data_IF_914927406189
#
_entry.id   IF_914927406189
#
_cell.length_a   1.000
_cell.length_b   1.000
_cell.length_c   1.000
_cell.angle_alpha   90.00
_cell.angle_beta   90.00
_cell.angle_gamma   90.00
#
_symmetry.space_group_name_H-M   'P 1'
#
loop_
_entity.id
_entity.type
_entity.pdbx_description
1 polymer ?
#
# COMPACT_ATOMS: atom_id res chain seq x y z
N UNK A 1 -27.65 0.00 -0.21
CA UNK A 1 -26.72 -1.24 -0.23
C UNK A 1 -25.59 -0.97 -1.10
N UNK A 2 -25.59 0.48 -2.11
CA UNK A 2 -24.21 0.67 -2.76
C UNK A 2 -22.86 1.10 -2.19
N UNK A 3 -23.32 2.12 -1.21
CA UNK A 3 -22.54 2.24 0.09
C UNK A 3 -21.24 1.45 0.56
N UNK A 4 -21.80 0.26 1.19
CA UNK A 4 -20.83 -0.66 1.72
C UNK A 4 -20.46 -1.57 1.00
N UNK A 5 -20.52 -1.78 -0.62
CA UNK A 5 -19.74 -2.21 -1.71
C UNK A 5 -18.22 -1.46 -1.82
N UNK A 6 -18.46 -0.11 -1.86
CA UNK A 6 -17.48 1.25 -2.04
C UNK A 6 -16.55 1.01 -0.66
N UNK A 7 -17.26 0.83 0.85
CA UNK A 7 -16.49 1.13 1.64
C UNK A 7 -15.43 -0.26 1.68
N UNK A 8 -16.41 -1.44 1.80
CA UNK A 8 -15.50 -2.97 1.89
C UNK A 8 -14.69 -3.03 0.48
N UNK A 9 -14.84 -2.30 -0.64
CA UNK A 9 -13.35 -2.38 -1.25
C UNK A 9 -12.09 -1.59 -0.85
N UNK A 10 -12.78 -0.71 -0.58
CA UNK A 10 -11.56 0.30 0.24
C UNK A 10 -10.69 -0.60 1.52
N UNK A 11 -11.58 -0.64 1.95
CA UNK A 11 -10.95 -1.92 3.42
C UNK A 11 -10.49 -3.03 2.46
N UNK A 12 -10.34 -4.01 1.52
CA UNK A 12 -10.11 -4.79 1.32
C UNK A 12 -8.76 -4.58 0.33
N UNK A 13 -9.04 -3.29 -0.35
CA UNK A 13 -7.19 -2.60 -1.09
C UNK A 13 -6.73 -2.40 -0.24
N UNK A 14 -6.99 -1.66 0.96
CA UNK A 14 -5.79 -1.39 1.61
C UNK A 14 -5.25 -2.26 2.34
N UNK A 15 -6.14 -3.44 2.92
CA UNK A 15 -5.60 -4.44 2.99
C UNK A 15 -4.67 -5.14 2.49
N UNK A 16 -4.65 -5.48 1.37
CA UNK A 16 -4.02 -5.83 0.35
C UNK A 16 -2.82 -4.86 0.10
N UNK A 17 -2.82 -3.40 -0.21
CA UNK A 17 -1.70 -2.71 0.14
C UNK A 17 -0.77 -2.81 1.59
N UNK A 18 -1.52 -2.95 2.70
CA UNK A 18 -0.64 -2.68 3.97
C UNK A 18 0.29 -4.58 3.93
N UNK A 19 -0.64 -5.45 3.08
CA UNK A 19 -0.01 -7.19 3.12
C UNK A 19 1.43 -7.17 2.20
N UNK A 20 1.00 -6.31 0.94
CA UNK A 20 1.88 -5.90 -0.34
C UNK A 20 2.92 -5.08 0.24
N UNK A 21 2.58 -4.05 1.46
CA UNK A 21 4.20 -2.97 1.98
C UNK A 21 4.61 -4.25 2.62
N UNK A 22 3.73 -5.27 3.62
CA UNK A 22 4.96 -6.32 4.72
C UNK A 22 5.79 -7.24 3.75
N UNK A 23 5.11 -7.85 2.73
CA UNK A 23 6.03 -8.51 1.80
C UNK A 23 7.24 -7.45 1.30
N UNK A 24 7.10 -6.41 1.21
CA UNK A 24 7.96 -5.14 -0.25
C UNK A 24 9.24 -5.03 1.05
N UNK A 25 8.80 -4.99 2.59
CA UNK A 25 10.01 -4.60 3.46
C UNK A 25 11.37 -4.27 3.16
N UNK A 26 11.61 -2.82 3.13
CA UNK A 26 12.78 -2.33 2.89
C UNK A 26 14.03 -2.75 4.03
N UNK A 27 14.65 -3.80 3.70
CA UNK A 27 16.03 -4.11 4.18
C UNK A 27 17.44 -2.39 4.18
N UNK A 28 17.36 -2.32 5.61
CA UNK A 28 18.57 -1.39 5.41
C UNK A 28 19.53 -2.30 5.93
N UNK A 29 20.59 -1.95 5.36
CA UNK A 29 21.90 -2.30 5.78
C UNK A 29 22.52 -1.14 6.85
N UNK A 30 24.13 -1.66 7.50
CA UNK A 30 24.74 -1.06 7.65
C UNK A 30 26.35 -0.75 6.80
N UNK A 31 26.49 0.42 6.72
CA UNK A 31 27.76 0.58 5.99
C UNK A 31 29.18 0.60 6.75
N UNK A 32 29.75 -0.48 6.69
CA UNK A 32 31.17 -0.85 6.98
C UNK A 32 32.21 -0.62 5.92
N UNK A 33 33.48 0.59 6.67
CA UNK A 33 34.89 0.22 5.83
C UNK A 33 35.60 -0.75 6.73
N UNK A 34 36.04 -1.59 5.84
CA UNK A 34 37.06 -2.84 6.69
C UNK A 34 38.85 -1.32 6.30
N UNK A 35 39.00 -1.25 7.51
CA UNK A 35 40.40 -0.81 7.73
C UNK A 35 41.48 -2.23 7.01
N UNK A 36 42.68 -1.68 6.17
CA UNK A 36 43.30 -2.36 5.36
C UNK A 36 44.26 -3.37 6.79
N UNK A 37 44.65 -2.73 7.67
CA UNK A 37 45.18 -3.09 8.72
C UNK A 37 44.80 -4.59 9.74
N UNK A 38 43.30 -4.68 9.67
CA UNK A 38 42.68 -5.80 10.22
C UNK A 38 43.02 -6.82 10.40
N UNK A 39 42.98 -7.96 11.03
CA UNK A 39 43.21 -9.69 10.39
C UNK A 39 41.50 -9.94 10.78
N UNK A 40 41.70 -10.25 9.28
CA UNK A 40 40.15 -10.58 8.49
C UNK A 40 40.17 -12.28 9.18
N UNK A 41 39.45 -12.48 9.18
CA UNK A 41 38.81 -13.63 9.82
C UNK A 41 37.50 -13.99 8.98
N UNK A 42 37.41 -15.29 8.48
CA UNK A 42 36.20 -15.45 7.69
C UNK A 42 34.73 -15.85 8.74
N UNK A 43 33.71 -14.56 8.40
CA UNK A 43 32.93 -14.93 9.53
C UNK A 43 31.92 -16.12 8.89
N UNK A 44 31.34 -17.23 9.81
CA UNK A 44 30.78 -18.36 9.41
C UNK A 44 29.45 -18.00 8.75
N UNK A 45 28.72 -16.62 9.35
CA UNK A 45 27.42 -16.39 9.40
C UNK A 45 26.96 -15.56 8.12
N UNK A 46 28.11 -15.20 7.46
CA UNK A 46 27.74 -13.86 6.32
C UNK A 46 28.28 -14.71 4.61
N UNK A 47 27.68 -14.34 3.70
CA UNK A 47 28.07 -14.55 2.59
C UNK A 47 28.53 -14.13 1.86
N UNK A 48 29.58 -14.68 1.58
CA UNK A 48 31.30 -14.28 0.21
C UNK A 48 30.91 -14.22 -0.95
N UNK A 49 30.91 -13.37 -1.89
CA UNK A 49 31.07 -13.16 -3.41
C UNK A 49 32.29 -12.30 -3.34
N UNK A 50 32.53 -12.50 -5.01
CA UNK A 50 33.48 -11.93 -5.69
C UNK A 50 33.14 -11.28 -7.10
N UNK A 51 33.56 -10.42 -6.90
CA UNK A 51 33.32 -9.73 -8.39
C UNK A 51 34.23 -9.03 -8.69
N UNK A 52 34.22 -9.71 -10.41
CA UNK A 52 35.33 -9.29 -11.48
C UNK A 52 34.80 -8.44 -12.48
N UNK A 53 35.23 -7.39 -12.55
CA UNK A 53 35.26 -6.43 -13.47
C UNK A 53 36.04 -6.74 -15.20
N UNK A 54 35.40 -6.80 -16.14
CA UNK A 54 35.96 -7.07 -17.52
C UNK A 54 35.78 -5.99 -18.33
N UNK A 55 36.46 -5.49 -18.93
CA UNK A 55 36.01 -4.37 -20.53
C UNK A 55 35.73 -5.17 -21.51
N UNK A 56 34.51 -4.80 -22.04
CA UNK A 56 33.84 -5.65 -23.34
C UNK A 56 33.29 -4.19 -23.85
N UNK A 57 34.87 -3.82 -24.61
CA UNK A 57 34.63 -2.32 -25.43
C UNK A 57 34.36 -1.09 -24.62
N UNK A 58 33.47 -0.26 -24.34
CA UNK A 58 33.05 1.09 -23.96
C UNK A 58 31.84 0.45 -22.66
N UNK A 59 31.97 -0.66 -22.47
CA UNK A 59 31.09 -1.24 -21.46
C UNK A 59 32.04 -2.08 -20.83
N UNK A 60 31.16 -1.49 -19.15
CA UNK A 60 32.33 -2.61 -17.95
C UNK A 60 31.42 -3.57 -18.07
N UNK A 61 32.19 -4.83 -17.81
CA UNK A 61 30.73 -6.20 -17.23
C UNK A 61 31.66 -6.30 -16.38
N UNK A 62 30.26 -6.90 -15.54
CA UNK A 62 30.22 -7.78 -14.08
C UNK A 62 30.15 -8.67 -13.68
N UNK A 63 30.61 -9.21 -13.72
CA UNK A 63 30.65 -11.31 -13.24
C UNK A 63 30.55 -11.36 -11.98
N UNK A 64 29.72 -12.23 -11.27
CA UNK A 64 29.66 -11.81 -9.79
C UNK A 64 29.61 -13.69 -9.57
N UNK A 65 30.63 -14.66 -8.64
CA UNK A 65 30.53 -15.58 -8.44
C UNK A 65 30.18 -15.62 -6.20
N UNK A 66 29.66 -16.47 -6.24
CA UNK A 66 29.27 -17.40 -5.14
C UNK A 66 30.85 -17.58 -4.44
N UNK A 67 31.36 -17.69 -3.34
CA UNK A 67 32.80 -17.84 -2.67
C UNK A 67 32.23 -18.97 -1.35
N UNK A 68 32.75 -19.80 -1.94
CA UNK A 68 32.82 -21.13 -0.78
C UNK A 68 33.76 -21.70 -0.02
N UNK A 69 34.40 -22.31 0.43
CA UNK A 69 34.98 -23.43 1.28
C UNK A 69 36.28 -22.08 1.56
N UNK A 70 36.04 -21.00 2.04
CA UNK A 70 36.80 -19.65 2.36
C UNK A 70 38.09 -20.14 2.94
N UNK A 71 38.98 -19.84 2.98
CA UNK A 71 40.21 -19.41 3.91
C UNK A 71 41.07 -18.79 3.32
N UNK A 72 41.68 -18.46 4.27
CA UNK A 72 42.67 -17.24 4.58
C UNK A 72 43.69 -17.93 5.13
N UNK A 73 45.13 -17.73 4.23
CA UNK A 73 46.61 -17.84 4.41
C UNK A 73 47.47 -17.42 4.00
N UNK A 74 48.77 -16.87 4.73
CA UNK A 74 49.67 -16.04 3.96
C UNK A 74 49.14 -15.13 2.96
N UNK A 75 48.38 -14.21 3.65
CA UNK A 75 47.92 -12.76 2.83
C UNK A 75 47.27 -13.16 1.65
N UNK A 76 47.08 -14.56 1.42
CA UNK A 76 45.92 -14.92 0.17
C UNK A 76 44.47 -15.56 0.74
N UNK A 77 43.70 -15.57 -0.08
CA UNK A 77 42.26 -16.39 0.15
C UNK A 77 42.21 -17.37 -0.91
N UNK A 78 42.11 -18.13 -0.31
CA UNK A 78 41.32 -19.88 -0.99
C UNK A 78 40.02 -20.19 -1.18
N UNK A 79 39.24 -19.99 -1.82
CA UNK A 79 38.12 -20.33 -2.65
C UNK A 79 37.57 -21.34 -3.33
N UNK A 80 36.41 -21.50 -3.32
CA UNK A 80 35.95 -22.44 -4.50
C UNK A 80 34.61 -21.46 -4.97
N UNK A 81 34.62 -21.06 -6.57
CA UNK A 81 33.86 -20.27 -6.93
C UNK A 81 32.66 -20.76 -7.41
N UNK A 82 31.79 -20.63 -7.72
CA UNK A 82 30.34 -20.72 -7.93
C UNK A 82 29.61 -19.78 -8.81
N UNK A 83 29.16 -20.38 -10.14
CA UNK A 83 28.58 -19.17 -11.03
C UNK A 83 27.01 -19.31 -10.40
N UNK A 84 26.37 -17.99 -10.72
CA UNK A 84 25.06 -18.26 -10.20
C UNK A 84 24.98 -17.82 -8.81
N UNK A 85 25.53 -16.20 -8.16
CA UNK A 85 24.88 -15.71 -6.65
C UNK A 85 24.30 -14.06 -6.90
N UNK A 86 23.12 -13.87 -7.03
CA UNK A 86 23.09 -12.78 -6.79
C UNK A 86 22.55 -12.70 -4.80
N UNK A 87 23.23 -11.45 -4.45
CA UNK A 87 23.14 -11.41 -2.82
C UNK A 87 21.71 -11.73 -2.41
N UNK A 88 21.11 -12.65 -1.41
CA UNK A 88 19.96 -12.78 -1.21
C UNK A 88 19.48 -11.54 -0.27
N UNK A 89 18.36 -10.55 -0.52
CA UNK A 89 18.06 -9.85 -0.19
C UNK A 89 17.52 -10.49 1.59
N UNK A 90 18.00 -9.30 2.78
CA UNK A 90 18.34 -9.90 3.82
C UNK A 90 19.24 -10.76 4.51
N UNK A 91 20.42 -10.93 3.25
CA UNK A 91 20.96 -11.65 3.98
C UNK A 91 22.50 -10.75 4.37
N UNK A 92 23.44 -11.04 5.26
CA UNK A 92 24.65 -10.98 5.57
C UNK A 92 25.73 -11.04 4.51
N UNK A 93 26.06 -9.98 4.13
CA UNK A 93 27.53 -10.47 2.49
C UNK A 93 28.05 -9.52 2.70
N UNK A 94 29.19 -10.11 2.37
CA UNK A 94 30.90 -9.61 1.89
C UNK A 94 31.18 -9.65 0.51
N UNK A 95 31.40 -8.73 -0.45
CA UNK A 95 31.64 -8.57 -1.27
C UNK A 95 33.23 -7.85 -1.42
N UNK A 96 33.79 -9.16 -2.36
CA UNK A 96 34.72 -8.58 -2.44
C UNK A 96 35.40 -8.37 -4.32
N UNK A 97 35.58 -6.90 -4.18
CA UNK A 97 36.08 -6.22 -5.69
C UNK A 97 37.79 -6.97 -6.26
N UNK A 98 37.61 -7.70 -7.64
CA UNK A 98 39.17 -8.21 -8.07
C UNK A 98 39.76 -6.93 -9.11
N UNK A 99 40.96 -6.73 -8.49
CA UNK A 99 41.46 -5.90 -9.46
C UNK A 99 41.32 -6.36 -11.28
N UNK A 100 40.89 -5.02 -12.32
CA UNK A 100 40.78 -5.52 -13.69
C UNK A 100 41.64 -6.27 -14.65
N UNK A 101 42.58 -6.04 -13.91
CA UNK A 101 43.73 -6.65 -14.61
C UNK A 101 44.33 -8.22 -14.14
N UNK A 102 43.50 -8.59 -12.74
CA UNK A 102 44.09 -10.06 -12.79
C UNK A 102 43.10 -10.66 -12.62
N UNK A 103 43.66 -12.29 -13.23
CA UNK A 103 42.93 -12.95 -14.12
C UNK A 103 43.46 -14.50 -13.07
N UNK A 104 42.03 -14.43 -12.08
CA UNK A 104 42.06 -15.31 -10.97
C UNK A 104 42.27 -16.74 -11.34
N UNK A 105 41.62 -17.52 -12.23
CA UNK A 105 42.32 -18.65 -13.10
C UNK A 105 43.73 -19.06 -13.07
N UNK A 106 44.19 -17.90 -13.22
CA UNK A 106 46.35 -18.33 -13.20
C UNK A 106 46.78 -18.91 -12.39
N UNK A 107 45.99 -18.84 -10.93
CA UNK A 107 46.35 -20.10 -10.12
C UNK A 107 45.09 -20.36 -9.40
N UNK A 108 44.56 -20.98 -10.21
CA UNK A 108 44.15 -22.34 -9.93
C UNK A 108 44.97 -23.60 -8.86
N UNK A 109 44.35 -24.10 -7.93
CA UNK A 109 44.90 -25.34 -7.10
C UNK A 109 44.26 -26.39 -7.56
N UNK A 110 42.79 -26.30 -8.33
CA UNK A 110 41.95 -27.55 -8.44
C UNK A 110 40.96 -27.06 -9.64
N UNK A 111 39.95 -27.74 -10.00
CA UNK A 111 39.04 -27.04 -10.77
C UNK A 111 37.80 -26.28 -9.86
N UNK A 112 37.82 -25.14 -10.58
CA UNK A 112 36.96 -24.23 -9.70
C UNK A 112 37.34 -23.83 -8.20
N UNK A 113 38.90 -23.81 -7.77
CA UNK A 113 39.19 -23.61 -6.36
C UNK A 113 40.54 -22.10 -6.85
N UNK A 114 40.26 -21.40 -6.33
CA UNK A 114 41.05 -20.33 -7.27
C UNK A 114 41.85 -19.69 -5.39
N UNK A 115 43.12 -19.25 -5.57
CA UNK A 115 43.85 -18.56 -4.42
C UNK A 115 43.91 -17.18 -5.47
N UNK A 116 43.36 -16.17 -3.93
CA UNK A 116 43.95 -14.76 -4.33
C UNK A 116 44.82 -14.17 -3.64
N UNK A 117 45.53 -13.37 -3.98
CA UNK A 117 46.38 -12.71 -3.02
C UNK A 117 45.62 -11.08 -2.81
N UNK A 118 45.94 -10.72 -1.65
CA UNK A 118 45.33 -9.48 -0.83
C UNK A 118 45.36 -7.66 -2.10
N UNK A 119 46.38 -7.95 -2.61
CA UNK A 119 47.07 -7.38 -3.64
C UNK A 119 46.29 -6.90 -4.61
N UNK A 120 45.48 -7.94 -5.21
CA UNK A 120 44.69 -8.54 -6.33
C UNK A 120 43.12 -7.45 -5.84
N UNK A 121 42.66 -7.29 -4.75
CA UNK A 121 41.68 -7.24 -4.05
C UNK A 121 41.54 -5.62 -4.39
N UNK A 122 40.68 -4.66 -4.77
CA UNK A 122 40.49 -3.78 -5.10
C UNK A 122 39.71 -2.82 -3.58
N UNK A 123 38.79 -3.44 -3.61
CA UNK A 123 37.63 -3.03 -2.39
C UNK A 123 36.82 -4.59 -1.78
N UNK A 124 36.60 -4.05 -0.47
CA UNK A 124 35.75 -4.94 0.10
C UNK A 124 34.47 -4.29 0.65
N UNK A 125 33.34 -4.68 0.13
CA UNK A 125 32.23 -4.29 1.07
C UNK A 125 31.50 -4.88 1.74
N UNK A 126 31.01 -4.80 3.44
CA UNK A 126 30.75 -5.40 4.02
C UNK A 126 29.23 -4.94 3.89
N UNK A 127 27.87 -5.91 3.85
CA UNK A 127 26.55 -5.54 4.17
C UNK A 127 26.10 -5.91 5.19
N UNK A 128 26.18 -5.65 6.75
CA UNK A 128 25.27 -5.87 7.95
C UNK A 128 23.84 -5.10 8.02
N UNK A 129 22.94 -6.22 8.20
CA UNK A 129 21.24 -6.07 7.94
C UNK A 129 21.17 -5.31 9.62
N UNK A 130 21.25 -4.65 9.65
CA UNK A 130 20.74 -3.01 10.49
C UNK A 130 19.12 -3.76 10.95
N UNK A 131 18.89 -4.70 11.76
CA UNK A 131 17.82 -5.60 12.35
C UNK A 131 16.80 -4.40 12.98
N UNK A 132 17.52 -3.41 13.60
CA UNK A 132 16.80 -2.28 14.37
C UNK A 132 16.30 -0.96 13.73
N UNK A 133 17.07 -0.65 12.50
CA UNK A 133 16.36 0.26 11.51
C UNK A 133 15.41 -0.68 10.83
N UNK A 134 15.33 -2.28 10.22
CA UNK A 134 14.33 -2.98 9.64
C UNK A 134 13.03 -3.04 9.95
N UNK A 135 13.30 -3.39 11.48
CA UNK A 135 11.97 -3.24 12.20
C UNK A 135 11.37 -2.14 12.38
N UNK A 136 11.87 -1.02 12.90
CA UNK A 136 11.53 0.26 12.93
C UNK A 136 10.78 0.96 11.50
N UNK A 137 11.05 0.57 10.50
CA UNK A 137 10.45 1.15 8.80
C UNK A 137 9.38 -0.04 8.78
N UNK A 138 9.57 -0.95 9.04
CA UNK A 138 8.61 -2.09 8.74
C UNK A 138 7.16 -1.94 9.98
N UNK A 139 7.52 -1.43 10.56
CA UNK A 139 6.42 -1.34 12.14
C UNK A 139 5.83 0.38 11.91
N UNK A 140 6.30 1.50 11.14
CA UNK A 140 6.69 2.78 10.55
C UNK A 140 5.15 2.18 9.53
N UNK A 141 5.21 1.23 8.42
CA UNK A 141 4.65 1.44 7.58
C UNK A 141 3.45 1.05 7.91
N UNK A 142 3.56 0.32 8.60
CA UNK A 142 2.08 -0.95 9.33
C UNK A 142 1.24 0.34 10.02
N UNK A 143 2.00 0.96 10.72
CA UNK A 143 1.03 1.61 11.23
C UNK A 143 0.41 3.10 10.34
N UNK A 144 1.14 3.59 9.55
CA UNK A 144 0.73 4.30 8.67
C UNK A 144 -0.34 3.68 8.15
N UNK A 145 -0.27 2.76 7.54
CA UNK A 145 -1.52 2.37 6.55
C UNK A 145 -2.91 2.25 7.73
N UNK A 146 -2.70 1.66 8.82
CA UNK A 146 -3.80 0.89 9.69
C UNK A 146 -4.94 2.56 9.88
N UNK A 147 -3.58 3.67 10.54
CA UNK A 147 -3.71 5.12 10.53
C UNK A 147 -4.69 5.91 9.51
N UNK A 148 -4.20 5.53 8.44
CA UNK A 148 -5.05 5.94 7.12
C UNK A 148 -6.71 5.24 6.96
N UNK A 149 -6.89 4.06 7.15
CA UNK A 149 -7.54 3.05 7.64
C UNK A 149 -8.83 3.37 8.39
N UNK A 150 -8.64 3.53 9.82
CA UNK A 150 -9.58 4.34 10.23
C UNK A 150 -9.42 5.94 10.16
N UNK A 151 -8.98 6.60 9.67
CA UNK A 151 -9.37 7.88 9.35
C UNK A 151 -10.90 7.69 8.44
N UNK A 152 -10.60 7.09 7.13
CA UNK A 152 -11.42 6.57 6.18
C UNK A 152 -12.60 6.43 6.64
N UNK A 153 -12.79 5.75 7.90
CA UNK A 153 -14.17 4.34 8.34
C UNK A 153 -14.53 5.60 9.24
N UNK A 154 -13.95 6.82 9.93
CA UNK A 154 -14.29 7.88 10.43
C UNK A 154 -15.16 8.72 9.49
N UNK A 155 -14.23 9.06 8.30
CA UNK A 155 -14.96 10.02 7.58
C UNK A 155 -15.78 9.38 6.43
N UNK A 156 -16.61 8.06 6.65
CA UNK A 156 -17.34 7.31 6.02
C UNK A 156 -18.90 7.16 6.92
N UNK A 157 -19.01 7.89 7.79
CA UNK A 157 -20.55 7.53 8.82
C UNK A 157 -21.30 8.33 7.81
N UNK A 158 -22.13 8.16 7.41
CA UNK A 158 -23.54 8.63 6.98
C UNK A 158 -23.99 9.24 8.37
N UNK A 159 -24.23 11.11 7.85
CA UNK A 159 -24.74 11.86 8.82
C UNK A 159 -25.93 12.23 8.21
N UNK A 160 -26.64 11.82 7.64
CA UNK A 160 -28.22 12.49 6.98
C UNK A 160 -29.12 11.88 7.03
N UNK A 161 -30.04 12.73 7.64
CA UNK A 161 -31.09 11.93 7.70
C UNK A 161 -31.70 11.08 6.56
N UNK A 162 -32.56 9.85 7.65
CA UNK A 162 -33.14 8.88 6.85
C UNK A 162 -34.78 8.90 6.55
N UNK A 163 -34.85 8.73 4.90
CA UNK A 163 -36.13 8.98 4.77
C UNK A 163 -37.08 7.56 4.36
N UNK A 164 -38.01 7.20 4.96
CA UNK A 164 -38.64 6.50 4.59
C UNK A 164 -40.47 6.58 4.05
N UNK A 165 -40.57 5.80 3.42
CA UNK A 165 -42.18 6.60 2.83
C UNK A 165 -42.85 4.96 3.28
N UNK A 166 -43.98 5.21 3.89
CA UNK A 166 -45.09 3.65 3.58
C UNK A 166 -46.22 3.40 2.34
N UNK A 167 -45.78 1.97 2.25
CA UNK A 167 -46.23 1.53 0.99
C UNK A 167 -47.29 1.10 0.96
N UNK A 168 -48.30 0.72 1.89
CA UNK A 168 -49.55 0.26 2.60
C UNK A 168 -49.31 -1.04 3.38
N UNK A 169 -47.99 -1.71 3.06
CA UNK A 169 -47.63 -2.45 4.31
C UNK A 169 -46.51 -2.46 4.83
N UNK A 170 -45.49 -1.79 4.96
CA UNK A 170 -43.89 -1.64 5.47
C UNK A 170 -43.47 0.04 4.96
N UNK A 171 -42.77 0.19 5.55
CA UNK A 171 -41.51 1.45 5.73
C UNK A 171 -40.64 0.78 4.96
N UNK A 172 -40.65 1.59 3.67
CA UNK A 172 -39.56 1.46 2.81
C UNK A 172 -38.24 2.56 2.61
N UNK A 173 -37.06 2.09 2.52
CA UNK A 173 -36.41 3.43 2.27
C UNK A 173 -36.18 3.95 1.35
N UNK A 174 -36.02 5.62 0.73
CA UNK A 174 -36.30 5.92 -0.11
C UNK A 174 -35.13 7.16 -0.25
N UNK A 175 -34.47 7.28 0.72
CA UNK A 175 -33.44 8.29 0.57
C UNK A 175 -32.97 9.17 1.72
N UNK A 176 -31.85 9.89 1.52
CA UNK A 176 -31.64 10.26 2.34
C UNK A 176 -31.97 12.38 1.94
N UNK A 177 -31.89 13.26 2.95
CA UNK A 177 -31.91 14.55 2.80
C UNK A 177 -30.78 15.29 3.57
N UNK A 178 -30.46 16.70 2.16
CA UNK A 178 -29.39 17.62 3.41
C UNK A 178 -28.00 16.63 3.37
N UNK A 179 -27.76 15.99 2.26
CA UNK A 179 -27.08 15.48 2.54
C UNK A 179 -25.61 16.64 2.25
N UNK A 180 -24.51 16.62 3.26
CA UNK A 180 -23.11 17.62 3.03
C UNK A 180 -23.47 18.88 3.84
N UNK A 181 -24.95 19.05 4.04
CA UNK A 181 -25.43 20.52 4.95
C UNK A 181 -25.31 20.92 6.66
N UNK A 182 -23.39 20.38 6.73
CA UNK A 182 -23.11 19.85 8.08
C UNK A 182 -22.78 21.00 8.90
N UNK A 183 -23.34 22.58 8.41
CA UNK A 183 -23.34 23.97 9.00
C UNK A 183 -23.99 24.97 8.54
N UNK A 184 -24.77 25.46 9.18
CA UNK A 184 -25.50 26.74 8.90
C UNK A 184 -25.50 27.53 7.80
N UNK A 185 -24.69 27.92 7.05
CA UNK A 185 -24.28 28.32 5.78
C UNK A 185 -23.99 27.54 4.70
N UNK A 186 -24.36 26.36 5.13
CA UNK A 186 -24.81 25.29 4.12
C UNK A 186 -26.57 24.70 3.53
N UNK A 187 -27.06 25.43 5.35
CA UNK A 187 -28.37 24.85 4.96
C UNK A 187 -28.92 25.44 3.31
N UNK A 188 -29.95 24.49 3.06
CA UNK A 188 -30.62 24.83 1.50
C UNK A 188 -31.94 23.83 1.57
N UNK A 189 -32.52 24.47 0.95
CA UNK A 189 -33.50 23.19 0.39
C UNK A 189 -33.22 21.80 -0.24
N UNK A 190 -33.56 20.90 -0.29
CA UNK A 190 -33.24 19.59 -0.62
C UNK A 190 -34.67 18.76 -0.74
N UNK A 191 -34.82 18.27 -1.77
CA UNK A 191 -35.86 17.67 -2.57
C UNK A 191 -36.01 16.07 -3.23
N UNK A 192 -36.67 15.40 -2.51
CA UNK A 192 -36.51 13.44 -2.80
C UNK A 192 -37.51 13.20 -2.82
N UNK A 193 -37.77 12.73 -4.38
CA UNK A 193 -38.93 11.89 -5.06
C UNK A 193 -39.32 10.98 -4.07
N UNK A 194 -40.64 10.63 -3.97
CA UNK A 194 -41.65 8.95 -2.86
C UNK A 194 -42.49 7.96 -3.91
N UNK A 195 -41.32 7.75 -4.58
CA UNK A 195 -41.89 6.70 -5.73
C UNK A 195 -42.75 5.65 -5.01
N UNK A 196 -42.64 5.21 -3.79
CA UNK A 196 -43.15 4.51 -3.14
C UNK A 196 -44.32 4.27 -2.19
N UNK A 197 -44.68 6.18 -1.96
CA UNK A 197 -45.18 6.56 -1.16
C UNK A 197 -47.21 6.39 -1.44
N UNK A 198 -47.80 5.15 -0.67
CA UNK A 198 -49.24 5.11 -0.70
C UNK A 198 -49.97 6.00 -0.09
N UNK A 199 -51.19 6.24 -0.16
CA UNK A 199 -52.10 6.70 0.91
C UNK A 199 -52.96 5.70 1.27
N UNK A 200 -52.73 5.37 2.58
CA UNK A 200 -53.79 3.93 3.32
C UNK A 200 -54.34 5.19 4.79
N UNK A 201 -55.90 4.97 4.23
CA UNK A 201 -57.14 5.34 5.10
C UNK A 201 -57.35 6.89 5.26
N UNK A 202 -56.75 7.73 3.94
CA UNK A 202 -57.01 8.83 3.43
C UNK A 202 -55.47 9.82 4.11
N UNK A 203 -54.60 9.10 4.34
CA UNK A 203 -53.48 9.61 5.21
C UNK A 203 -52.22 9.53 4.29
N UNK A 204 -50.89 10.05 4.18
CA UNK A 204 -49.66 9.27 3.68
C UNK A 204 -48.77 9.26 5.07
N UNK A 205 -48.34 8.74 5.02
CA UNK A 205 -46.91 8.09 6.23
C UNK A 205 -45.55 8.03 5.91
N UNK A 206 -45.00 9.12 6.72
CA UNK A 206 -43.53 9.51 6.36
C UNK A 206 -42.70 9.44 7.74
N UNK A 207 -41.58 8.61 7.60
CA UNK A 207 -40.61 8.68 8.35
C UNK A 207 -39.46 9.45 8.47
N UNK A 208 -39.26 9.86 8.94
CA UNK A 208 -37.86 10.71 9.05
C UNK A 208 -36.78 9.98 10.54
N UNK A 209 -36.35 9.71 9.80
CA UNK A 209 -35.48 9.12 11.12
C UNK A 209 -33.79 8.84 11.21
N UNK A 210 -33.46 9.26 12.21
CA UNK A 210 -31.90 9.58 12.53
C UNK A 210 -31.19 8.10 13.02
N UNK A 211 -30.58 7.21 12.22
CA UNK A 211 -30.04 6.27 12.16
C UNK A 211 -28.90 6.17 13.40
N UNK A 212 -28.14 7.06 12.80
CA UNK A 212 -26.99 7.82 13.72
C UNK A 212 -27.06 8.49 15.31
N UNK A 213 -26.33 8.51 16.31
CA UNK A 213 -26.12 9.49 16.90
C UNK A 213 -25.58 11.14 16.59
N UNK A 214 -26.76 12.07 15.83
CA UNK A 214 -26.72 13.17 15.55
C UNK A 214 -27.70 14.17 15.97
N UNK A 215 -27.40 15.57 16.19
CA UNK A 215 -28.26 16.05 16.08
C UNK A 215 -28.70 16.76 14.70
N UNK A 216 -30.33 16.89 14.59
CA UNK A 216 -30.63 17.37 13.75
C UNK A 216 -31.64 18.16 13.42
N UNK A 217 -31.55 19.17 12.28
CA UNK A 217 -32.25 20.75 12.73
C UNK A 217 -32.95 20.41 11.45
N UNK A 218 -34.25 20.59 11.12
CA UNK A 218 -35.00 20.59 10.49
C UNK A 218 -35.60 21.83 10.52
N UNK A 219 -36.03 22.99 9.57
CA UNK A 219 -36.79 24.59 9.52
C UNK A 219 -37.92 24.02 8.99
N UNK A 220 -38.12 23.15 7.79
CA UNK A 220 -39.65 23.12 7.29
C UNK A 220 -39.79 21.88 6.62
N UNK A 221 -40.32 21.23 6.78
CA UNK A 221 -40.47 19.81 5.88
C UNK A 221 -42.28 20.09 4.83
N UNK A 222 -41.91 19.61 4.17
CA UNK A 222 -43.54 20.09 3.34
C UNK A 222 -43.49 18.62 1.92
N UNK A 223 -44.79 18.30 2.03
CA UNK A 223 -44.94 17.29 0.88
C UNK A 223 -45.65 18.13 -0.12
N UNK A 224 -44.50 18.30 -1.32
CA UNK A 224 -45.28 19.02 -2.82
C UNK A 224 -45.83 17.38 -3.25
N UNK A 225 -47.55 17.58 -4.01
CA UNK A 225 -48.03 16.84 -4.63
C UNK A 225 -48.26 17.50 -6.53
N UNK A 226 -48.00 16.58 -6.86
CA UNK A 226 -48.01 17.43 -8.79
C UNK A 226 -49.32 16.28 -9.23
N UNK A 227 -50.20 17.23 -10.07
CA UNK A 227 -50.91 15.71 -10.95
C UNK A 227 -50.45 15.86 -12.08
N UNK A 228 -49.94 15.21 -12.81
CA UNK A 228 -49.30 14.68 -14.13
C UNK A 228 -49.99 13.55 -14.83
N UNK A 229 -49.71 13.48 -16.52
CA UNK A 229 -50.18 12.61 -17.13
C UNK A 229 -48.74 11.51 -16.83
N UNK A 230 -49.78 10.19 -16.94
CA UNK A 230 -49.18 8.74 -16.43
C UNK A 230 -47.93 8.55 -16.92
N UNK A 231 -47.82 9.16 -18.54
CA UNK A 231 -46.43 8.93 -19.43
C UNK A 231 -45.46 10.11 -19.19
N UNK A 232 -44.98 10.99 -17.91
CA UNK A 232 -44.60 12.08 -17.48
C UNK A 232 -43.75 11.74 -16.29
N UNK A 233 -43.05 11.95 -15.53
CA UNK A 233 -41.89 11.54 -14.49
C UNK A 233 -42.01 13.24 -14.09
N UNK A 234 -42.31 13.74 -13.10
CA UNK A 234 -42.11 15.22 -12.43
C UNK A 234 -40.41 14.79 -11.23
N UNK A 235 -39.62 15.66 -11.87
CA UNK A 235 -38.32 16.03 -11.05
C UNK A 235 -38.22 17.15 -10.49
N UNK A 236 -37.69 17.49 -9.44
CA UNK A 236 -37.58 18.72 -8.93
C UNK A 236 -36.25 19.48 -8.40
N UNK A 237 -35.50 20.41 -9.00
CA UNK A 237 -34.15 20.60 -8.96
C UNK A 237 -33.64 21.15 -7.58
N UNK A 238 -32.56 21.48 -7.70
CA UNK A 238 -31.63 22.09 -6.43
C UNK A 238 -32.50 23.64 -6.10
N UNK A 239 -33.04 24.23 -6.91
CA UNK A 239 -33.77 25.38 -6.97
C UNK A 239 -35.10 25.36 -6.63
N UNK A 240 -35.54 24.39 -6.85
CA UNK A 240 -36.99 24.47 -6.15
C UNK A 240 -37.42 24.21 -7.97
N UNK A 241 -36.91 24.36 -8.65
CA UNK A 241 -37.95 24.19 -10.18
C UNK A 241 -38.43 22.46 -11.05
N UNK A 242 -39.75 22.82 -10.65
CA UNK A 242 -40.27 21.61 -11.35
C UNK A 242 -40.56 21.34 -12.95
N UNK A 243 -39.65 20.20 -13.05
CA UNK A 243 -39.70 19.93 -14.74
C UNK A 243 -40.33 18.52 -15.07
N UNK A 244 -40.99 18.05 -16.52
CA UNK A 244 -41.22 17.10 -16.58
C UNK A 244 -40.53 16.50 -17.65
N UNK A 245 -40.29 15.06 -17.58
CA UNK A 245 -38.87 14.76 -17.89
C UNK A 245 -40.55 12.98 -18.57
N UNK A 246 -40.45 13.16 -20.01
CA UNK A 246 -40.93 12.00 -20.74
C UNK A 246 -40.14 11.26 -21.99
N UNK A 247 -40.30 10.20 -21.96
CA UNK A 247 -39.12 8.91 -22.99
C UNK A 247 -39.59 9.69 -24.36
#
# INVERSE_FOLDING_TARGET
MKYFSILHKVVTYSLIFALANFSISCVSYRPSIVPKNQSIRVDPNKNYYLIMESADGPSIKRTRFQMKELSIDNNRISSRLYVNAAPKKGSQNVILFLSRDYDVWSEQTEPGKVLIPFTAIDQVEVYDVDLGKTIVYSTLGIAGTLGCIFIIILLTKSSCPFIYAYNGESYEFVGEIYSGAIHPPLERHDYLPLPVLQPVENEYSIKIANEIKEIQHTNLTELLVFDHPENAEILVDKYGNVHTVSD
#
